data_IF_107902982844
#
_entry.id   IF_107902982844
#
_cell.length_a   1.000
_cell.length_b   1.000
_cell.length_c   1.000
_cell.angle_alpha   90.00
_cell.angle_beta   90.00
_cell.angle_gamma   90.00
#
_symmetry.space_group_name_H-M   'P 1'
#
loop_
_entity.id
_entity.type
_entity.pdbx_description
1 polymer ?
#
# COMPACT_ATOMS: atom_id res chain seq x y z
N UNK A 1 19.57 5.92 -20.84
CA UNK A 1 20.20 5.74 -18.92
C UNK A 1 20.64 6.85 -18.71
N UNK A 2 20.13 7.38 -17.31
CA UNK A 2 20.38 8.47 -16.58
C UNK A 2 21.92 7.90 -16.01
N UNK A 3 23.14 8.60 -16.04
CA UNK A 3 24.10 8.11 -15.30
C UNK A 3 24.26 9.19 -14.36
N UNK A 4 24.65 8.75 -13.07
CA UNK A 4 24.60 9.72 -12.16
C UNK A 4 25.96 10.28 -11.99
N UNK A 5 26.13 11.09 -12.01
CA UNK A 5 26.98 12.24 -11.97
C UNK A 5 27.65 12.53 -10.27
N UNK A 6 26.78 11.98 -9.22
CA UNK A 6 27.82 12.43 -7.75
C UNK A 6 28.31 11.36 -7.10
N UNK A 7 29.60 12.09 -6.59
CA UNK A 7 30.43 10.65 -5.72
C UNK A 7 30.59 10.71 -4.01
N UNK A 8 29.18 11.52 -3.76
CA UNK A 8 29.57 12.33 -2.67
C UNK A 8 28.58 11.57 -1.21
N UNK A 9 29.18 10.63 -0.36
CA UNK A 9 28.22 9.76 0.78
C UNK A 9 28.36 10.29 2.19
N UNK A 10 27.32 10.30 3.20
CA UNK A 10 27.99 10.63 4.59
C UNK A 10 28.12 9.20 4.83
N UNK A 11 27.85 8.09 4.23
CA UNK A 11 27.41 6.43 5.39
C UNK A 11 28.16 5.54 4.20
N UNK A 12 28.65 5.58 3.37
CA UNK A 12 29.17 4.50 2.71
C UNK A 12 30.68 4.97 1.50
N UNK A 13 31.42 4.94 2.45
CA UNK A 13 32.73 5.50 2.50
C UNK A 13 33.80 4.34 1.63
N UNK A 14 33.40 3.46 1.57
CA UNK A 14 34.13 2.18 1.21
C UNK A 14 34.14 1.37 0.18
N UNK A 15 32.79 1.12 0.24
CA UNK A 15 31.89 0.31 -0.95
C UNK A 15 30.65 0.91 -1.53
N UNK A 16 30.59 0.96 -2.78
CA UNK A 16 29.55 1.65 -3.45
C UNK A 16 29.55 0.76 -4.56
N UNK A 17 28.73 -0.16 -4.40
CA UNK A 17 27.76 -1.21 -5.27
C UNK A 17 26.74 -0.54 -5.74
N UNK A 18 26.19 0.64 -6.58
CA UNK A 18 25.04 0.61 -6.52
C UNK A 18 24.00 -0.29 -7.72
N UNK A 19 23.24 -0.59 -6.95
CA UNK A 19 21.96 -1.43 -8.09
C UNK A 19 21.26 -0.48 -9.11
N UNK A 20 21.58 -1.29 -10.21
CA UNK A 20 20.57 -0.43 -11.66
C UNK A 20 19.61 -0.36 -11.23
N UNK A 21 18.88 0.86 -11.68
CA UNK A 21 17.47 1.31 -11.38
C UNK A 21 16.84 0.69 -12.24
N UNK A 22 16.76 -0.55 -12.44
CA UNK A 22 15.75 -1.27 -13.46
C UNK A 22 14.98 -2.33 -12.29
N UNK A 23 13.81 -1.98 -12.72
CA UNK A 23 12.55 -2.72 -11.89
C UNK A 23 13.03 -3.98 -11.51
N UNK A 24 12.98 -4.89 -10.57
CA UNK A 24 12.98 -6.14 -9.63
C UNK A 24 11.62 -7.21 -11.02
N UNK A 25 11.53 -6.92 -11.60
CA UNK A 25 10.51 -7.97 -12.33
C UNK A 25 10.76 -8.56 -13.21
N UNK A 26 10.49 -10.22 -13.77
CA UNK A 26 10.89 -10.77 -14.59
C UNK A 26 10.24 -10.54 -16.05
N UNK A 27 9.16 -9.47 -16.14
CA UNK A 27 8.10 -9.04 -16.95
C UNK A 27 8.28 -7.53 -17.57
N UNK A 28 9.75 -7.30 -16.83
CA UNK A 28 10.04 -5.70 -17.02
C UNK A 28 10.68 -5.73 -18.63
N UNK A 29 10.02 -4.51 -19.33
CA UNK A 29 10.49 -4.10 -20.51
C UNK A 29 9.80 -2.98 -21.26
N UNK A 30 10.77 -2.19 -21.02
CA UNK A 30 10.27 -0.40 -21.31
C UNK A 30 9.95 -0.55 -22.41
N UNK A 31 9.02 -0.42 -23.50
CA UNK A 31 8.76 -0.23 -24.49
C UNK A 31 8.21 1.06 -25.13
N UNK A 32 8.92 1.47 -26.41
CA UNK A 32 7.86 2.63 -26.88
C UNK A 32 6.69 2.46 -27.37
N UNK A 33 5.69 3.03 -26.91
CA UNK A 33 4.43 3.06 -26.89
C UNK A 33 3.57 3.86 -26.66
N UNK A 34 2.38 4.26 -27.33
CA UNK A 34 1.55 5.12 -27.28
C UNK A 34 -0.35 5.00 -26.51
N UNK A 35 -0.82 5.35 -25.42
CA UNK A 35 -2.19 4.70 -24.55
C UNK A 35 -3.31 5.84 -25.28
N UNK A 36 -4.29 5.32 -25.61
CA UNK A 36 -5.74 6.11 -25.80
C UNK A 36 -6.37 5.12 -23.93
N UNK A 37 -6.44 5.42 -23.15
CA UNK A 37 -7.28 5.20 -21.75
C UNK A 37 -8.25 5.97 -21.35
N UNK A 38 -9.36 5.04 -21.08
CA UNK A 38 -10.95 5.64 -19.99
C UNK A 38 -10.37 4.96 -18.90
N UNK A 39 -10.38 5.59 -17.94
CA UNK A 39 -10.41 5.23 -16.67
C UNK A 39 -11.42 5.76 -15.88
N UNK A 40 -12.45 4.81 -15.23
CA UNK A 40 -13.60 4.76 -14.14
C UNK A 40 -13.44 4.47 -12.79
N UNK A 41 -13.59 5.29 -12.35
CA UNK A 41 -13.60 4.44 -10.35
C UNK A 41 -14.98 5.69 -9.69
N UNK A 42 -16.04 4.25 -9.25
CA UNK A 42 -16.78 4.64 -8.44
C UNK A 42 -17.13 4.06 -6.58
N UNK A 43 -16.65 5.37 -5.78
CA UNK A 43 -16.66 4.64 -4.65
C UNK A 43 -18.12 4.98 -3.92
N UNK A 44 -18.34 4.00 -3.40
CA UNK A 44 -19.49 3.98 -2.28
C UNK A 44 -19.11 3.66 -0.81
N UNK A 45 -19.79 4.98 0.09
CA UNK A 45 -19.47 4.56 1.31
C UNK A 45 -20.58 5.04 2.04
N UNK A 46 -21.23 4.38 2.21
CA UNK A 46 -22.98 4.10 3.57
C UNK A 46 -22.11 5.43 4.09
N UNK A 47 -23.77 6.44 4.53
CA UNK A 47 -23.17 7.83 5.43
C UNK A 47 -24.47 7.71 6.79
N UNK A 48 -24.64 6.35 7.26
CA UNK A 48 -25.52 6.30 8.36
C UNK A 48 -26.06 7.36 9.39
N UNK A 49 -24.78 8.06 9.62
CA UNK A 49 -24.60 9.16 10.96
C UNK A 49 -24.28 10.39 9.70
N UNK A 50 -25.33 11.45 10.04
CA UNK A 50 -24.94 12.86 9.23
C UNK A 50 -25.93 13.79 10.60
N UNK A 51 -25.41 15.40 9.66
CA UNK A 51 -25.88 16.23 10.19
C UNK A 51 -26.67 16.97 9.09
N UNK A 52 -27.71 17.68 9.26
CA UNK A 52 -27.90 18.55 8.42
C UNK A 52 -27.79 20.04 8.52
N UNK A 53 -26.68 20.35 7.51
CA UNK A 53 -26.19 22.06 7.54
C UNK A 53 -26.83 22.58 6.33
N UNK A 54 -27.65 23.70 6.67
CA UNK A 54 -28.33 24.44 5.43
C UNK A 54 -28.86 23.19 4.33
N UNK A 55 -29.72 22.58 4.57
CA UNK A 55 -30.53 21.87 3.80
C UNK A 55 -29.75 20.50 3.36
N UNK A 56 -28.42 20.65 3.25
CA UNK A 56 -27.46 19.82 2.57
C UNK A 56 -27.29 18.71 4.07
N UNK A 57 -27.04 17.34 3.77
CA UNK A 57 -26.52 15.78 4.63
C UNK A 57 -25.19 16.06 4.45
N UNK A 58 -24.44 16.10 5.60
CA UNK A 58 -22.89 16.60 5.63
C UNK A 58 -22.60 15.19 6.63
N UNK A 59 -21.23 14.52 6.49
CA UNK A 59 -21.09 13.14 7.25
C UNK A 59 -20.96 13.67 8.08
N UNK A 60 -20.76 12.62 8.99
CA UNK A 60 -20.42 12.89 11.07
C UNK A 60 -18.83 12.36 11.07
N UNK A 61 -18.14 13.20 10.92
CA UNK A 61 -16.63 12.65 10.90
C UNK A 61 -16.37 12.21 11.58
N UNK A 62 -15.64 10.99 12.10
CA UNK A 62 -15.18 9.93 13.53
C UNK A 62 -16.39 9.23 13.60
N UNK A 63 -17.97 9.35 12.76
CA UNK A 63 -18.61 8.43 14.03
C UNK A 63 -18.48 7.19 12.52
N UNK A 64 -19.12 7.96 10.96
CA UNK A 64 -18.83 6.85 10.09
C UNK A 64 -17.83 5.58 10.04
N UNK A 65 -18.36 4.38 10.66
CA UNK A 65 -17.54 3.16 10.34
C UNK A 65 -17.61 2.13 9.22
N UNK A 66 -18.24 2.47 8.57
CA UNK A 66 -19.35 1.79 7.55
C UNK A 66 -17.64 1.57 6.56
N UNK A 67 -17.63 0.58 5.25
CA UNK A 67 -16.67 -0.12 4.49
C UNK A 67 -17.00 1.05 3.56
N UNK A 68 -16.09 1.76 2.73
CA UNK A 68 -15.73 2.37 1.35
C UNK A 68 -15.56 1.03 0.57
N UNK A 69 -16.12 1.32 -0.41
CA UNK A 69 -16.55 0.05 -1.90
C UNK A 69 -16.58 0.75 -2.87
N UNK A 70 -14.84 0.10 -3.53
CA UNK A 70 -14.38 1.18 -4.58
C UNK A 70 -14.63 0.30 -5.81
N UNK A 71 -15.65 0.33 -7.26
CA UNK A 71 -15.30 -0.34 -7.97
C UNK A 71 -14.65 0.47 -9.35
N UNK A 72 -13.60 -0.10 -9.97
CA UNK A 72 -12.89 0.44 -11.08
C UNK A 72 -12.53 -0.48 -12.58
N UNK A 73 -12.84 0.58 -13.53
CA UNK A 73 -12.41 0.08 -14.65
C UNK A 73 -11.86 0.71 -15.08
N UNK A 74 -10.79 0.08 -16.00
CA UNK A 74 -9.41 1.05 -17.18
C UNK A 74 -9.64 0.12 -18.15
N UNK A 75 -9.44 0.92 -19.30
CA UNK A 75 -9.55 0.68 -20.30
C UNK A 75 -8.70 0.96 -21.43
N UNK A 76 -7.71 0.47 -22.31
CA UNK A 76 -7.10 1.22 -23.48
C UNK A 76 -7.80 0.43 -24.78
N UNK A 77 -8.10 1.39 -25.64
CA UNK A 77 -8.94 1.53 -26.90
C UNK A 77 -7.88 1.49 -28.00
N UNK A 78 -7.63 -0.01 -28.88
CA UNK A 78 -6.63 0.62 -29.48
C UNK A 78 -7.16 1.53 -30.78
N UNK A 79 -7.16 2.60 -31.04
CA UNK A 79 -7.24 3.37 -32.33
C UNK A 79 -5.97 3.24 -33.12
N UNK A 80 -6.11 3.96 -34.27
CA UNK A 80 -5.07 4.13 -35.28
C UNK A 80 -3.89 5.28 -34.51
N UNK A 81 -2.99 4.27 -34.47
CA UNK A 81 -1.73 5.42 -33.41
C UNK A 81 -1.67 5.28 -31.82
N UNK A 82 -2.54 4.15 -31.55
CA UNK A 82 -2.69 3.76 -29.90
C UNK A 82 -2.17 1.95 -30.54
N UNK A 83 -1.56 1.96 -28.99
CA UNK A 83 -0.73 0.19 -29.21
C UNK A 83 -1.57 -0.46 -28.16
N UNK A 84 -1.88 -0.14 -26.93
CA UNK A 84 -2.28 -0.67 -25.92
C UNK A 84 -4.17 -1.28 -26.45
N UNK A 85 -4.14 -2.21 -26.07
CA UNK A 85 -5.48 -3.20 -25.83
C UNK A 85 -5.60 -4.09 -24.40
N UNK A 86 -6.12 -3.39 -23.53
CA UNK A 86 -6.76 -4.09 -22.61
C UNK A 86 -7.86 -3.71 -21.87
N UNK A 87 -8.67 -4.36 -20.98
CA UNK A 87 -9.46 -4.08 -19.98
C UNK A 87 -9.42 -4.37 -18.27
N UNK A 88 -9.36 -3.63 -17.18
CA UNK A 88 -8.47 -4.00 -16.41
C UNK A 88 -10.23 -3.75 -15.36
N UNK A 89 -10.66 -4.89 -14.59
CA UNK A 89 -11.93 -4.80 -13.72
C UNK A 89 -11.22 -4.62 -12.13
N UNK A 90 -11.47 -3.98 -10.96
CA UNK A 90 -10.55 -3.98 -9.74
C UNK A 90 -12.08 -3.56 -8.71
N UNK A 91 -12.53 -4.74 -7.71
CA UNK A 91 -13.28 -4.19 -6.43
C UNK A 91 -11.88 -3.97 -5.37
N UNK A 92 -12.04 -3.13 -4.84
CA UNK A 92 -11.67 -2.40 -3.13
C UNK A 92 -12.64 -2.26 -2.40
N UNK A 93 -11.92 -2.86 -1.20
CA UNK A 93 -12.93 -2.60 0.20
C UNK A 93 -12.02 -1.91 1.10
N UNK A 94 -12.65 -0.76 1.91
CA UNK A 94 -11.47 -0.16 2.90
C UNK A 94 -12.09 -0.02 4.02
N UNK A 95 -11.84 -0.15 5.37
CA UNK A 95 -12.77 0.15 6.53
C UNK A 95 -11.88 0.34 7.42
N UNK A 96 -12.23 0.93 8.58
CA UNK A 96 -11.93 1.24 9.95
C UNK A 96 -12.63 1.46 10.79
N UNK A 97 -12.47 0.47 11.52
CA UNK A 97 -13.23 -0.05 12.64
C UNK A 97 -12.71 0.79 13.85
N UNK A 98 -13.49 0.98 15.07
CA UNK A 98 -13.35 1.29 16.47
C UNK A 98 -13.71 0.25 17.22
N UNK A 99 -12.89 -0.40 17.67
CA UNK A 99 -13.16 -2.26 18.58
C UNK A 99 -13.11 -1.95 19.86
N UNK A 100 -12.54 -0.73 20.21
CA UNK A 100 -12.52 -0.50 22.05
C UNK A 100 -11.88 0.66 22.02
N UNK A 101 -11.62 0.85 23.74
CA UNK A 101 -10.83 2.34 23.88
C UNK A 101 -9.43 2.41 23.12
N UNK A 102 -9.36 3.49 22.46
CA UNK A 102 -8.29 3.68 21.55
C UNK A 102 -7.76 2.86 21.16
N UNK A 103 -8.49 1.91 20.27
CA UNK A 103 -8.49 0.51 19.76
C UNK A 103 -8.73 0.30 18.36
N UNK A 104 -7.91 0.24 17.22
CA UNK A 104 -8.58 0.20 15.74
C UNK A 104 -8.03 -0.37 15.33
N UNK A 105 -8.94 -1.67 13.99
CA UNK A 105 -9.04 -2.08 13.07
C UNK A 105 -8.83 -1.32 11.68
N UNK A 106 -7.80 -1.28 10.76
CA UNK A 106 -7.68 -0.90 9.13
C UNK A 106 -7.45 -1.99 8.70
N UNK A 107 -8.58 -2.63 7.48
CA UNK A 107 -8.15 -2.92 6.62
C UNK A 107 -8.75 -2.62 5.27
N UNK A 108 -7.92 -3.09 4.38
CA UNK A 108 -7.91 -3.13 3.17
C UNK A 108 -7.94 -4.28 2.25
N UNK A 109 -8.91 -4.53 1.37
CA UNK A 109 -8.88 -5.99 0.17
C UNK A 109 -9.03 -5.16 -0.87
N UNK A 110 -8.38 -5.62 -1.58
CA UNK A 110 -8.48 -5.36 -3.36
C UNK A 110 -8.16 -6.80 -4.16
N UNK A 111 -9.35 -6.94 -5.29
CA UNK A 111 -9.03 -7.89 -6.46
C UNK A 111 -9.34 -7.59 -7.51
N UNK A 112 -8.72 -7.56 -8.28
CA UNK A 112 -9.05 -7.63 -9.62
C UNK A 112 -8.10 -8.43 -11.15
N UNK A 113 -8.65 -8.42 -11.92
CA UNK A 113 -8.02 -8.93 -13.72
C UNK A 113 -8.16 -8.41 -14.85
N UNK A 114 -7.34 -8.42 -15.25
CA UNK A 114 -7.19 -8.00 -16.57
C UNK A 114 -8.04 -8.90 -17.27
N UNK A 115 -9.51 -8.22 -18.06
CA UNK A 115 -10.55 -9.25 -18.90
C UNK A 115 -10.07 -9.50 -20.69
N UNK A 116 -9.07 -8.60 -20.67
CA UNK A 116 -8.52 -8.89 -22.17
C UNK A 116 -7.46 -8.22 -21.60
N UNK A 117 -6.48 -8.51 -22.19
CA UNK A 117 -4.73 -8.26 -22.09
C UNK A 117 -3.65 -9.04 -22.80
N UNK A 118 -4.49 -8.27 -24.30
CA UNK A 118 -3.63 -8.49 -25.73
C UNK A 118 -2.53 -7.65 -25.66
N UNK A 119 -2.55 -6.33 -25.22
CA UNK A 119 -1.11 -5.48 -25.07
C UNK A 119 -1.18 -4.48 -24.10
N UNK A 120 -0.18 -5.20 -23.03
CA UNK A 120 -0.23 -4.36 -21.51
C UNK A 120 1.12 -4.02 -22.08
N UNK A 121 1.53 -2.52 -21.74
CA UNK A 121 2.78 -2.38 -21.01
C UNK A 121 2.82 -2.46 -19.90
N UNK A 122 4.68 -2.58 -19.44
CA UNK A 122 4.77 -2.54 -18.39
C UNK A 122 4.35 -1.30 -17.27
N UNK A 123 4.21 -0.21 -17.70
CA UNK A 123 3.76 1.17 -16.79
C UNK A 123 1.98 0.29 -17.25
N UNK A 124 1.51 0.15 -17.65
CA UNK A 124 -0.15 -0.16 -17.42
C UNK A 124 -0.58 -1.55 -16.52
N UNK A 125 0.69 -2.04 -15.71
CA UNK A 125 0.46 -3.13 -15.30
C UNK A 125 -0.05 -2.74 -13.81
N UNK A 126 -0.60 -3.78 -13.52
CA UNK A 126 -1.21 -3.30 -12.03
C UNK A 126 -0.01 -3.23 -11.23
N UNK A 127 0.41 -2.07 -10.40
CA UNK A 127 1.72 -1.76 -9.28
C UNK A 127 0.95 -1.75 -7.87
N UNK A 128 1.78 -2.64 -7.23
CA UNK A 128 1.38 -2.68 -5.72
C UNK A 128 2.28 -1.98 -4.69
N UNK A 129 2.14 -1.27 -3.61
CA UNK A 129 2.60 -0.32 -2.80
C UNK A 129 3.56 -1.26 -2.01
N UNK A 130 4.91 -1.60 -2.50
CA UNK A 130 5.55 -1.65 -1.67
C UNK A 130 6.73 -0.75 -0.72
N UNK A 131 7.64 -0.71 0.06
CA UNK A 131 8.69 -0.37 1.24
C UNK A 131 9.91 -0.90 1.19
N UNK A 132 10.47 -1.06 0.27
CA UNK A 132 11.47 -1.78 0.03
C UNK A 132 12.73 -1.14 1.19
N UNK A 133 13.05 0.65 1.55
CA UNK A 133 13.63 1.00 2.28
C UNK A 133 13.08 0.55 3.95
N UNK A 134 14.56 0.28 4.29
CA UNK A 134 14.78 0.22 5.68
C UNK A 134 14.09 1.76 6.66
N UNK A 135 14.20 2.62 6.26
CA UNK A 135 13.43 3.67 6.83
C UNK A 135 13.40 4.85 5.47
N UNK A 136 11.46 5.21 5.86
CA UNK A 136 10.74 5.88 5.11
C UNK A 136 9.97 7.24 5.61
N UNK A 137 9.12 7.58 4.78
CA UNK A 137 7.89 8.08 5.22
C UNK A 137 6.77 8.07 4.94
N UNK A 138 6.08 6.96 4.15
CA UNK A 138 5.37 5.82 4.43
C UNK A 138 4.64 5.37 6.04
N UNK A 139 3.76 5.57 5.83
CA UNK A 139 2.81 4.68 6.64
C UNK A 139 3.17 3.15 6.56
N UNK A 140 3.09 2.14 7.63
CA UNK A 140 2.90 0.86 7.52
C UNK A 140 1.59 0.10 6.49
N UNK A 141 1.40 1.16 6.33
CA UNK A 141 -0.26 0.85 5.92
C UNK A 141 -1.09 1.71 4.96
N UNK A 142 -1.62 1.13 3.81
CA UNK A 142 -1.60 -0.49 3.37
C UNK A 142 -0.42 -0.30 2.61
N UNK A 143 0.23 -0.84 3.12
CA UNK A 143 1.96 -0.88 2.01
C UNK A 143 2.46 -2.04 2.63
N UNK A 144 2.61 -2.98 1.36
CA UNK A 144 3.58 -3.62 2.42
C UNK A 144 5.37 -3.53 2.35
N UNK A 145 5.72 -4.22 3.45
CA UNK A 145 7.53 -3.92 3.33
C UNK A 145 8.44 -4.52 3.37
N UNK A 146 8.14 -5.66 2.49
CA UNK A 146 9.36 -6.67 1.52
C UNK A 146 8.64 -6.51 0.43
N UNK A 147 9.90 -6.88 -0.45
CA UNK A 147 9.75 -6.57 -2.38
C UNK A 147 10.28 -5.30 -2.81
N UNK A 148 11.06 -5.39 -3.72
CA UNK A 148 11.53 -4.26 -4.36
C UNK A 148 10.19 -3.94 -5.05
N UNK A 149 10.73 -2.52 -5.26
CA UNK A 149 9.47 -1.78 -6.62
C UNK A 149 9.34 -2.12 -7.54
N UNK A 150 8.12 -2.17 -7.83
CA UNK A 150 7.30 -3.28 -8.97
C UNK A 150 7.76 -4.53 -8.84
N UNK A 151 8.06 -5.11 -8.13
CA UNK A 151 8.60 -6.94 -8.12
C UNK A 151 6.47 -7.73 -8.02
N UNK A 152 6.15 -6.94 -7.36
CA UNK A 152 4.90 -7.62 -7.83
C UNK A 152 3.81 -7.19 -8.82
N UNK A 153 4.13 -6.23 -9.68
CA UNK A 153 3.46 -6.02 -10.85
C UNK A 153 3.38 -6.77 -12.17
N UNK A 154 1.92 -7.13 -12.24
CA UNK A 154 1.26 -7.89 -12.94
C UNK A 154 0.21 -7.34 -13.90
N UNK A 155 0.38 -7.86 -15.16
CA UNK A 155 -0.55 -7.88 -16.16
C UNK A 155 -2.04 -8.97 -16.20
N UNK A 156 -2.10 -9.55 -14.86
CA UNK A 156 -2.84 -10.75 -14.96
C UNK A 156 -4.15 -10.37 -13.41
N UNK A 157 -4.57 -11.44 -12.89
CA UNK A 157 -5.22 -11.81 -12.14
C UNK A 157 -4.89 -11.23 -10.93
N UNK A 158 -5.19 -10.79 -10.22
CA UNK A 158 -4.24 -10.05 -8.33
C UNK A 158 -5.55 -10.01 -7.14
N UNK A 159 -4.78 -10.04 -6.29
CA UNK A 159 -5.34 -9.88 -5.04
C UNK A 159 -4.66 -9.12 -4.02
N UNK A 160 -4.87 -8.32 -2.94
CA UNK A 160 -3.82 -7.55 -2.02
C UNK A 160 -5.14 -7.17 -1.12
N UNK A 161 -4.38 -7.58 0.51
CA UNK A 161 -5.05 -6.99 1.46
C UNK A 161 -4.03 -6.70 2.54
N UNK A 162 -4.27 -5.60 3.28
CA UNK A 162 -3.85 -5.29 4.31
C UNK A 162 -4.61 -5.18 5.64
N UNK A 163 -3.99 -5.29 6.45
CA UNK A 163 -4.60 -5.57 7.85
C UNK A 163 -3.93 -4.72 8.97
N UNK A 164 -4.24 -3.66 9.78
CA UNK A 164 -3.90 -3.53 11.02
C UNK A 164 -4.48 -2.97 12.06
N UNK A 165 -4.47 -3.52 13.29
CA UNK A 165 -4.84 -3.93 14.36
C UNK A 165 -3.86 -2.78 15.54
N UNK A 166 -4.15 -1.32 15.44
CA UNK A 166 -3.83 -0.58 16.62
C UNK A 166 -4.19 -0.67 17.73
N UNK A 167 -3.75 -0.98 19.04
CA UNK A 167 -3.79 -0.43 20.14
C UNK A 167 -2.77 0.11 21.37
N UNK A 168 -3.01 0.55 22.23
CA UNK A 168 -2.00 0.82 23.44
C UNK A 168 -1.97 0.03 24.44
N UNK A 169 -2.48 -1.69 24.39
CA UNK A 169 -2.53 -2.71 25.45
C UNK A 169 -2.21 -3.86 25.09
N UNK A 170 -1.12 -4.18 24.07
CA UNK A 170 -0.51 -5.44 23.34
C UNK A 170 0.26 -5.74 24.53
N UNK A 171 1.58 -6.44 24.08
CA UNK A 171 2.55 -7.32 24.50
C UNK A 171 3.68 -5.98 25.56
N UNK A 172 4.16 -5.12 24.87
CA UNK A 172 4.91 -4.55 25.47
C UNK A 172 4.41 -3.79 26.60
N UNK A 173 3.05 -3.59 26.58
CA UNK A 173 2.41 -2.70 27.87
C UNK A 173 2.60 -3.39 28.78
N UNK A 174 2.56 -4.77 28.86
CA UNK A 174 2.48 -5.39 29.82
C UNK A 174 4.02 -5.73 30.66
N UNK A 175 5.05 -5.29 30.34
CA UNK A 175 6.65 -5.23 30.65
C UNK A 175 6.47 -4.10 31.49
N UNK A 176 6.88 -4.08 32.59
CA UNK A 176 7.01 -3.10 34.02
C UNK A 176 7.78 -1.89 33.65
N UNK A 177 9.12 -2.49 32.83
CA UNK A 177 9.80 -1.31 32.37
C UNK A 177 9.21 -0.11 31.54
N UNK A 178 8.85 -0.21 30.36
CA UNK A 178 8.33 -0.33 28.99
C UNK A 178 7.33 0.33 28.72
N UNK A 179 6.05 0.03 30.08
CA UNK A 179 4.54 0.28 30.14
C UNK A 179 4.02 1.76 29.97
N UNK A 180 4.78 2.71 30.68
CA UNK A 180 4.32 3.91 30.83
C UNK A 180 4.68 4.73 29.34
N UNK A 181 5.20 4.20 28.19
CA UNK A 181 5.62 5.04 27.24
C UNK A 181 3.97 5.23 26.43
N UNK A 182 4.40 6.82 25.65
CA UNK A 182 3.18 6.60 25.34
C UNK A 182 2.87 6.56 23.73
N UNK A 183 3.40 5.49 23.13
CA UNK A 183 3.24 5.14 22.01
C UNK A 183 1.71 3.98 22.02
N UNK A 184 1.75 3.56 21.23
CA UNK A 184 0.75 2.32 20.45
C UNK A 184 1.43 1.29 20.04
N UNK A 185 1.09 0.22 20.14
CA UNK A 185 1.28 -0.73 19.14
C UNK A 185 0.15 -1.41 18.32
N UNK A 186 0.78 -1.79 17.77
CA UNK A 186 -0.05 -2.32 16.13
C UNK A 186 0.95 -3.70 15.40
N UNK A 187 -0.68 -4.98 15.13
CA UNK A 187 -0.28 -6.09 14.68
C UNK A 187 -0.54 -5.72 13.21
N UNK A 188 -0.09 -5.94 12.13
CA UNK A 188 0.13 -5.83 10.91
C UNK A 188 0.00 -7.30 10.05
N UNK A 189 -0.63 -7.34 8.84
CA UNK A 189 -0.49 -8.19 8.44
C UNK A 189 -0.89 -8.25 6.43
N UNK A 190 0.19 -8.29 6.25
CA UNK A 190 0.03 -8.05 4.54
C UNK A 190 -0.11 -9.27 3.47
N UNK A 191 -0.74 -9.02 2.28
CA UNK A 191 -1.11 -10.12 1.18
C UNK A 191 -0.88 -9.74 0.14
N UNK A 192 -0.05 -10.32 -0.81
CA UNK A 192 0.00 -9.84 -2.13
C UNK A 192 -0.40 -11.28 -2.83
N UNK A 193 -1.07 -11.37 -3.57
CA UNK A 193 -1.61 -12.39 -4.87
C UNK A 193 -1.38 -12.13 -6.07
N UNK A 194 -0.11 -12.94 -6.73
CA UNK A 194 -0.17 -12.73 -8.84
C UNK A 194 0.20 -14.27 -9.15
N UNK A 195 0.00 -13.79 -10.25
CA UNK A 195 0.18 -15.53 -10.76
C UNK A 195 1.66 -15.79 -11.19
N UNK A 196 2.71 -14.87 -11.01
CA UNK A 196 4.16 -14.82 -11.25
C UNK A 196 4.59 -15.25 -9.59
N UNK A 197 4.05 -14.83 -8.41
CA UNK A 197 4.65 -14.72 -7.48
C UNK A 197 3.65 -15.49 -6.35
N UNK A 198 2.67 -16.01 -6.66
CA UNK A 198 1.76 -16.66 -5.96
C UNK A 198 1.32 -16.20 -4.89
N UNK A 199 1.50 -16.76 -3.65
CA UNK A 199 0.89 -16.28 -2.24
C UNK A 199 2.16 -15.81 -1.64
N UNK A 200 2.39 -14.56 -1.42
CA UNK A 200 3.42 -13.51 -0.71
C UNK A 200 2.49 -12.68 0.08
N UNK A 201 3.01 -12.90 1.63
CA UNK A 201 2.66 -12.38 2.91
C UNK A 201 3.76 -12.17 3.66
N UNK A 202 3.26 -11.03 4.21
CA UNK A 202 3.98 -10.68 5.69
C UNK A 202 3.35 -10.07 6.98
N UNK A 203 3.80 -10.65 8.28
CA UNK A 203 3.19 -10.20 9.65
C UNK A 203 4.21 -9.15 10.08
N UNK A 204 3.56 -8.44 10.22
CA UNK A 204 4.31 -7.50 11.32
C UNK A 204 3.81 -7.15 12.83
N UNK A 205 4.94 -6.66 13.21
CA UNK A 205 4.57 -6.23 15.07
C UNK A 205 5.48 -4.97 15.33
N UNK A 206 4.44 -3.79 15.31
CA UNK A 206 4.95 -2.38 15.39
C UNK A 206 4.79 -1.66 16.62
N UNK A 207 5.59 -0.70 17.04
CA UNK A 207 5.77 0.60 17.93
C UNK A 207 5.46 1.75 17.53
N UNK A 208 4.71 2.54 17.55
CA UNK A 208 4.58 4.07 17.38
C UNK A 208 3.16 4.84 17.59
N UNK A 209 3.61 6.26 17.08
CA UNK A 209 2.83 7.66 17.42
C UNK A 209 2.69 8.08 16.09
N UNK A 210 1.81 9.38 16.21
CA UNK A 210 2.16 10.37 15.48
C UNK A 210 3.30 10.54 14.55
N UNK A 211 4.58 10.67 15.21
CA UNK A 211 5.96 10.93 14.93
C UNK A 211 6.39 10.38 13.70
N UNK A 212 6.76 8.70 14.42
CA UNK A 212 7.31 7.75 13.81
C UNK A 212 6.26 6.63 14.19
N UNK A 213 6.86 5.19 13.47
CA UNK A 213 6.38 4.07 13.46
C UNK A 213 7.80 3.12 13.32
N UNK A 214 8.28 1.97 14.28
CA UNK A 214 9.46 1.18 14.01
C UNK A 214 8.57 -0.03 14.00
N UNK A 215 8.67 -1.21 13.41
CA UNK A 215 7.66 -2.77 13.33
C UNK A 215 9.11 -3.23 12.57
N UNK A 216 9.46 -4.64 13.32
CA UNK A 216 9.65 -5.93 12.76
C UNK A 216 8.63 -6.81 12.05
N UNK A 217 8.92 -6.75 10.75
CA UNK A 217 8.25 -7.99 9.88
C UNK A 217 9.28 -9.41 9.64
N UNK A 218 8.26 -10.12 9.32
CA UNK A 218 8.42 -11.48 8.42
C UNK A 218 7.69 -11.29 7.32
N UNK A 219 8.53 -12.13 6.52
CA UNK A 219 7.92 -12.04 5.05
C UNK A 219 7.84 -13.71 4.82
N UNK A 220 7.08 -14.07 3.62
CA UNK A 220 6.91 -15.80 3.12
C UNK A 220 6.97 -15.27 1.78
N UNK A 221 7.28 -16.01 0.97
CA UNK A 221 7.10 -16.23 -0.09
C UNK A 221 6.52 -17.65 -0.62
N UNK A 222 5.72 -18.02 -1.65
CA UNK A 222 4.98 -18.98 -1.41
C UNK A 222 4.90 -19.96 -0.15
N UNK A 223 4.03 -19.05 0.79
CA UNK A 223 3.95 -20.08 2.20
C UNK A 223 5.66 -20.14 2.76
N UNK A 224 6.39 -20.00 2.01
CA UNK A 224 7.96 -19.89 2.87
C UNK A 224 8.31 -19.24 3.25
N UNK A 225 8.83 -18.92 4.31
CA UNK A 225 10.06 -18.04 5.27
C UNK A 225 10.71 -17.24 3.88
N UNK A 226 10.87 -16.37 4.09
CA UNK A 226 11.81 -15.34 3.13
C UNK A 226 12.39 -14.91 3.68
N UNK A 227 12.28 -13.47 4.71
CA UNK A 227 13.21 -12.55 4.98
C UNK A 227 12.48 -12.07 6.50
N UNK A 228 13.40 -11.49 7.60
CA UNK A 228 12.92 -11.09 8.90
C UNK A 228 13.54 -9.57 8.66
N UNK A 229 13.09 -8.47 8.87
CA UNK A 229 13.81 -7.16 8.92
C UNK A 229 13.08 -6.18 9.64
N UNK A 230 13.76 -5.03 10.33
CA UNK A 230 13.44 -3.87 10.68
C UNK A 230 12.69 -2.74 9.88
N UNK A 231 12.15 -1.88 10.16
CA UNK A 231 11.43 -0.65 9.24
C UNK A 231 11.17 0.02 10.25
N UNK A 232 11.25 1.26 9.70
CA UNK A 232 11.41 2.45 10.14
C UNK A 232 10.49 3.56 9.47
N UNK A 233 9.39 4.28 9.92
CA UNK A 233 8.62 4.81 8.88
C UNK A 233 8.77 6.21 9.63
N UNK A 234 9.18 7.33 9.16
CA UNK A 234 8.95 8.79 9.96
C UNK A 234 7.37 9.43 9.44
N UNK A 235 6.50 9.25 10.39
CA UNK A 235 5.02 9.69 9.81
C UNK A 235 5.20 11.15 9.63
N UNK A 236 5.99 12.37 10.28
CA UNK A 236 6.32 13.87 10.44
C UNK A 236 6.09 14.26 8.93
N UNK A 237 6.79 13.46 8.13
CA UNK A 237 7.00 14.14 6.78
C UNK A 237 6.17 13.51 5.94
N UNK A 238 5.33 12.52 6.66
CA UNK A 238 4.31 12.40 5.42
C UNK A 238 3.11 13.15 5.07
N UNK A 239 3.10 13.40 3.89
CA UNK A 239 1.60 14.28 3.25
C UNK A 239 0.31 13.68 4.30
N UNK A 240 -0.34 14.59 5.04
CA UNK A 240 -1.16 13.96 5.41
C UNK A 240 -2.29 15.65 4.89
N UNK A 241 -3.22 14.52 3.79
CA UNK A 241 -3.79 15.97 3.50
C UNK A 241 -4.88 16.66 4.59
N UNK A 242 -4.47 17.83 5.45
CA UNK A 242 -5.22 18.27 6.38
C UNK A 242 -6.42 18.70 5.43
N UNK A 243 -7.49 18.14 5.78
CA UNK A 243 -8.86 17.80 5.67
C UNK A 243 -9.28 19.17 6.29
N UNK A 244 -9.08 20.20 6.31
CA UNK A 244 -9.71 22.06 7.18
C UNK A 244 -11.34 21.22 6.69
N UNK A 245 -11.84 20.70 7.41
CA UNK A 245 -13.44 20.91 7.38
C UNK A 245 -13.90 21.88 7.41
N UNK A 246 -14.64 22.67 6.63
CA UNK A 246 -15.35 23.51 7.27
C UNK A 246 -16.91 23.10 7.61
#
# INVERSE_FOLDING_TARGET
MLENKSDFSFFYRDEREYKLNVPDNSNFEMQNHRDFLFDISLTYKAMPYYVVKEGIKVPRYGMNMTPAITLGYKKAIPLNGFDSDFDLISISVKQKLKVGYKSNISYMVEGGYFMNDKTVFFDDFRHFSTQPLVLGVKEFFPVKQFGDYYRYSTDAGFAEAHFVYQTPFLLLKRLPLIRNRMWDESLMFNYIYTPEYQNSFEFGYGVGNYFYNVGLFAGFEDSKFSTVGLRVSLSVFGRKEIVIGM
#
